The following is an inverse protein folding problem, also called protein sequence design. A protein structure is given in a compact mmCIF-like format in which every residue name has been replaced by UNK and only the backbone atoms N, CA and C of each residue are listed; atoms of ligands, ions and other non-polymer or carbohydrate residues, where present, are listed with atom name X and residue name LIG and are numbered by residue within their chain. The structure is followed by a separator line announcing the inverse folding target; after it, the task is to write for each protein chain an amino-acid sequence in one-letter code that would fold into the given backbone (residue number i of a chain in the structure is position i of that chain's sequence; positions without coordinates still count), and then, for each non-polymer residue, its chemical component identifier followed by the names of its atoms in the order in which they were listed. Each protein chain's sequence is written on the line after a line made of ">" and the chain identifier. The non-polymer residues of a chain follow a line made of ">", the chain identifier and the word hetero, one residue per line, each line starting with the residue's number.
data_IF_051083499595
#
_entry.id   IF_051083499595
#
_cell.length_a   1.000
_cell.length_b   1.000
_cell.length_c   1.000
_cell.angle_alpha   90.00
_cell.angle_beta   90.00
_cell.angle_gamma   90.00
#
_symmetry.space_group_name_H-M   'P 1'
#
loop_
_entity.id
_entity.type
_entity.pdbx_description
1 polymer ?
#
# COMPACT_ATOMS: atom_id res chain seq x y z
N UNK A 1 35.57 -33.78 14.49
CA UNK A 1 35.03 -33.44 15.68
C UNK A 1 35.49 -32.64 16.74
N UNK A 2 34.65 -31.90 17.12
CA UNK A 2 34.63 -30.69 18.41
C UNK A 2 33.93 -29.21 17.27
N UNK A 3 32.68 -29.15 16.80
CA UNK A 3 31.96 -28.40 18.24
C UNK A 3 32.53 -26.46 18.13
N UNK A 4 31.64 -25.86 17.86
CA UNK A 4 31.73 -24.80 17.45
C UNK A 4 30.31 -24.58 17.31
N UNK A 5 29.32 -24.75 18.14
CA UNK A 5 28.78 -23.80 19.51
C UNK A 5 28.29 -22.47 18.66
N UNK A 6 27.02 -22.24 18.55
CA UNK A 6 26.59 -20.74 18.69
C UNK A 6 27.17 -19.76 18.47
N UNK A 7 26.39 -19.51 16.91
CA UNK A 7 25.72 -17.86 16.64
C UNK A 7 24.90 -17.90 16.14
N UNK A 8 23.43 -17.44 16.95
CA UNK A 8 22.13 -17.49 16.50
C UNK A 8 22.50 -15.68 15.70
N UNK A 9 22.30 -15.88 14.69
CA UNK A 9 22.14 -14.18 14.63
C UNK A 9 20.81 -13.88 14.10
N UNK A 10 20.39 -13.11 15.42
CA UNK A 10 18.83 -12.91 15.56
C UNK A 10 19.17 -11.69 15.14
N UNK A 11 18.49 -11.98 13.62
CA UNK A 11 18.22 -10.69 12.59
C UNK A 11 16.90 -9.92 13.56
N UNK A 12 17.27 -8.70 14.28
CA UNK A 12 15.84 -8.02 14.39
C UNK A 12 15.22 -7.81 13.27
N UNK A 13 13.80 -8.57 13.49
CA UNK A 13 12.57 -8.04 12.82
C UNK A 13 12.37 -6.82 13.05
N UNK A 14 12.54 -5.58 12.50
CA UNK A 14 12.21 -4.37 13.21
C UNK A 14 10.63 -4.12 12.51
N UNK A 15 9.76 -4.65 13.63
CA UNK A 15 8.03 -4.08 13.38
C UNK A 15 7.99 -2.91 13.51
N UNK A 16 8.44 -2.36 12.47
CA UNK A 16 7.55 -0.40 12.31
C UNK A 16 6.28 -0.43 12.81
N UNK A 17 5.93 0.41 13.49
CA UNK A 17 3.93 0.11 14.22
C UNK A 17 3.44 1.08 12.75
N UNK A 18 2.95 -0.23 12.08
CA UNK A 18 1.90 0.31 10.73
C UNK A 18 1.19 0.94 11.53
N UNK A 19 1.03 2.42 11.58
CA UNK A 19 -0.39 3.59 12.30
C UNK A 19 -0.92 3.12 11.91
N UNK A 20 -2.29 2.64 12.17
CA UNK A 20 -3.38 3.04 12.25
C UNK A 20 -4.18 3.73 11.04
N UNK A 21 -3.55 3.03 9.58
CA UNK A 21 -4.48 3.18 8.22
C UNK A 21 -5.33 2.11 7.77
N UNK A 22 -5.57 1.14 8.21
CA UNK A 22 -6.44 0.06 8.84
C UNK A 22 -7.46 0.16 7.28
N UNK A 23 -8.18 1.39 7.44
CA UNK A 23 -9.54 1.38 6.49
C UNK A 23 -8.42 1.82 4.92
N UNK A 24 -8.05 2.45 4.92
CA UNK A 24 -7.11 3.07 3.79
C UNK A 24 -6.85 1.36 3.34
N UNK A 25 -5.73 0.76 3.43
CA UNK A 25 -4.90 -0.04 3.10
C UNK A 25 -5.91 -1.19 2.64
N UNK A 26 -6.80 -1.96 3.84
CA UNK A 26 -7.91 -2.58 2.73
C UNK A 26 -8.72 -2.28 1.77
N UNK A 27 -8.92 -1.11 1.99
CA UNK A 27 -9.59 -0.57 0.43
C UNK A 27 -8.94 -0.64 -0.77
N UNK A 28 -7.52 0.29 -0.48
CA UNK A 28 -6.73 0.20 -1.44
C UNK A 28 -6.22 -1.51 -2.23
N UNK A 29 -5.95 -2.36 -0.85
CA UNK A 29 -5.44 -3.72 -1.74
C UNK A 29 -7.18 -4.48 -2.27
N UNK A 30 -8.34 -3.77 -2.37
CA UNK A 30 -9.65 -4.38 -2.71
C UNK A 30 -9.79 -3.73 -4.47
N UNK A 31 -9.31 -2.44 -4.54
CA UNK A 31 -9.22 -1.52 -5.41
C UNK A 31 -8.20 -2.02 -6.36
N UNK A 32 -6.79 -2.92 -5.97
CA UNK A 32 -5.73 -3.44 -6.40
C UNK A 32 -6.26 -4.30 -7.33
N UNK A 33 -6.90 -5.88 -6.41
CA UNK A 33 -7.42 -6.32 -6.43
C UNK A 33 -8.10 -6.70 -7.80
N UNK A 34 -9.42 -5.65 -7.82
CA UNK A 34 -10.56 -5.27 -8.83
C UNK A 34 -9.68 -4.91 -10.32
N UNK A 35 -8.54 -4.22 -10.27
CA UNK A 35 -7.73 -3.48 -11.48
C UNK A 35 -7.05 -4.65 -11.94
N UNK A 36 -6.29 -5.26 -11.44
CA UNK A 36 -5.92 -7.28 -11.50
C UNK A 36 -6.30 -8.17 -11.83
N UNK A 37 -7.82 -8.31 -11.40
CA UNK A 37 -8.22 -9.13 -12.08
C UNK A 37 -9.61 -8.61 -13.43
N UNK A 38 -9.45 -7.21 -14.10
CA UNK A 38 -9.39 -7.02 -15.16
C UNK A 38 -8.77 -6.58 -15.82
N UNK A 39 -7.63 -7.40 -15.70
CA UNK A 39 -6.71 -7.53 -16.58
C UNK A 39 -5.18 -6.69 -17.07
N UNK A 40 -5.57 -5.84 -15.44
CA UNK A 40 -4.37 -4.96 -15.63
C UNK A 40 -3.22 -5.57 -14.56
N UNK A 41 -1.85 -5.69 -14.57
CA UNK A 41 -1.48 -5.81 -14.03
C UNK A 41 -0.55 -4.89 -13.60
N UNK A 42 -0.26 -5.32 -11.49
CA UNK A 42 0.18 -4.53 -10.85
C UNK A 42 1.04 -3.83 -11.07
N UNK A 43 2.26 -4.33 -11.55
CA UNK A 43 3.67 -3.60 -12.05
C UNK A 43 2.79 -2.35 -13.32
N UNK A 44 2.01 -2.18 -13.63
CA UNK A 44 1.69 -1.14 -14.56
C UNK A 44 1.50 -0.27 -13.87
N UNK A 45 0.56 -0.27 -12.74
CA UNK A 45 -0.28 0.80 -12.06
C UNK A 45 0.39 1.04 -10.76
N UNK A 46 -0.02 1.88 -10.07
CA UNK A 46 -0.01 2.79 -8.80
C UNK A 46 -0.98 3.59 -8.30
N UNK A 47 -1.58 3.16 -7.11
CA UNK A 47 -2.57 3.61 -6.16
C UNK A 47 -2.40 4.53 -5.23
N UNK A 48 -2.39 5.71 -5.22
CA UNK A 48 -1.49 6.73 -3.98
C UNK A 48 -2.66 6.88 -3.16
N UNK A 49 -2.78 7.39 -1.80
CA UNK A 49 -3.23 8.03 -1.01
C UNK A 49 -3.64 9.19 -1.05
N UNK A 50 -4.26 10.01 -1.27
CA UNK A 50 -3.63 11.78 -1.12
C UNK A 50 -5.27 12.52 -0.33
N UNK A 51 -5.19 13.64 0.65
CA UNK A 51 -6.02 14.25 1.04
C UNK A 51 -6.52 14.70 0.05
N UNK A 52 -8.15 14.84 0.52
CA UNK A 52 -9.00 15.52 -0.18
C UNK A 52 -8.51 17.46 -1.31
N UNK A 53 -7.71 18.05 -0.38
CA UNK A 53 -7.82 18.96 -0.87
C UNK A 53 -6.70 18.66 -1.83
N UNK A 54 -5.93 17.79 -1.52
CA UNK A 54 -4.51 17.36 -2.32
C UNK A 54 -4.92 16.71 -3.85
N UNK A 55 -5.89 16.42 -3.66
CA UNK A 55 -6.17 15.59 -5.20
C UNK A 55 -5.99 16.51 -6.44
N UNK A 56 -6.62 17.80 -6.59
CA UNK A 56 -6.22 18.87 -7.94
C UNK A 56 -4.72 18.88 -8.15
N UNK A 57 -3.60 18.26 -7.18
CA UNK A 57 -2.43 18.66 -7.22
C UNK A 57 -1.48 16.88 -7.95
N UNK A 58 -2.39 15.78 -7.95
CA UNK A 58 -2.24 14.46 -8.28
C UNK A 58 -2.47 14.00 -9.43
N UNK A 59 -1.50 13.77 -10.28
CA UNK A 59 -1.18 13.45 -11.66
C UNK A 59 -1.91 11.75 -11.69
N UNK A 60 -3.25 11.66 -12.17
CA UNK A 60 -4.56 10.75 -12.10
C UNK A 60 -5.74 10.58 -12.08
N UNK A 61 -6.22 9.18 -11.78
CA UNK A 61 -7.73 9.30 -11.93
C UNK A 61 -8.14 8.59 -10.08
N UNK A 62 -9.17 9.97 -9.68
CA UNK A 62 -9.79 9.11 -8.64
C UNK A 62 -10.15 8.04 -8.42
N UNK A 63 -10.32 6.36 -7.89
CA UNK A 63 -11.15 5.17 -7.92
C UNK A 63 -11.76 5.05 -7.26
N UNK A 64 -11.34 5.81 -5.75
CA UNK A 64 -11.74 5.23 -4.10
C UNK A 64 -11.72 6.44 -3.35
N UNK A 65 -12.49 6.47 -2.33
CA UNK A 65 -11.97 6.91 -1.37
C UNK A 65 -11.81 6.49 0.11
N UNK A 66 -11.30 6.71 1.58
CA UNK A 66 -11.08 6.58 2.64
C UNK A 66 -11.05 7.40 3.69
N UNK A 67 -11.62 6.24 5.30
CA UNK A 67 -11.46 7.29 6.11
C UNK A 67 -12.46 8.61 5.78
N UNK A 68 -13.94 7.97 5.79
CA UNK A 68 -14.91 8.87 5.81
C UNK A 68 -14.99 9.80 4.80
N UNK A 69 -14.40 9.46 3.43
CA UNK A 69 -14.01 10.60 2.39
C UNK A 69 -13.05 11.54 2.43
N UNK A 70 -12.49 11.53 3.68
CA UNK A 70 -11.43 12.13 3.74
C UNK A 70 -10.29 12.49 2.83
N UNK A 71 -9.57 11.09 2.77
CA UNK A 71 -8.49 10.94 2.01
C UNK A 71 -9.51 10.07 0.33
N UNK A 72 -8.66 10.26 -0.78
CA UNK A 72 -8.80 10.02 -2.23
C UNK A 72 -7.94 8.56 -2.17
N UNK A 73 -8.22 8.31 -3.37
CA UNK A 73 -7.48 7.16 -3.37
C UNK A 73 -7.07 7.67 -5.14
N UNK A 74 -5.80 7.44 -5.64
CA UNK A 74 -5.36 8.39 -7.53
C UNK A 74 -4.90 6.96 -7.52
N UNK A 75 -5.31 6.78 -8.79
CA UNK A 75 -5.29 5.67 -10.07
C UNK A 75 -3.97 6.28 -10.79
N UNK A 76 -3.19 5.67 -10.87
CA UNK A 76 -1.45 6.23 -11.99
C UNK A 76 -1.22 5.12 -12.67
N UNK A 77 -0.84 5.33 -13.99
CA UNK A 77 -0.57 4.09 -15.32
C UNK A 77 0.62 4.60 -15.49
N UNK A 78 1.60 3.16 -16.05
CA UNK A 78 2.55 3.76 -16.40
C UNK A 78 2.88 2.76 -17.58
#
# INVERSE_FOLDING_TARGET
>A
MKKYVFAVMATLVAFAPLAANAGCDEVVESIQQKIVNNGVPAANFTLTVVENDQVAQADGKVVGTCENDSKKIIYTRH
#
